data_IF_261112929170
#
_entry.id   IF_261112929170
#
_cell.length_a   1.000
_cell.length_b   1.000
_cell.length_c   1.000
_cell.angle_alpha   90.00
_cell.angle_beta   90.00
_cell.angle_gamma   90.00
#
_symmetry.space_group_name_H-M   'P 1'
#
loop_
_entity.id
_entity.type
_entity.pdbx_description
1 polymer ?
#
# COMPACT_ATOMS: atom_id res chain seq x y z
N UNK A 1 8.85 -17.13 -10.09
CA UNK A 1 7.75 -16.79 -10.95
C UNK A 1 6.39 -17.19 -10.62
N UNK A 2 6.12 -18.36 -9.73
CA UNK A 2 4.45 -18.29 -9.46
C UNK A 2 4.41 -17.64 -8.07
N UNK A 3 5.14 -17.23 -7.54
CA UNK A 3 4.78 -16.15 -6.00
C UNK A 3 4.28 -14.87 -6.32
N UNK A 4 4.80 -14.20 -7.98
CA UNK A 4 4.58 -13.27 -8.20
C UNK A 4 3.17 -13.33 -8.64
N UNK A 5 2.90 -14.22 -9.50
CA UNK A 5 0.79 -14.51 -9.98
C UNK A 5 0.35 -14.69 -8.76
N UNK A 6 0.46 -15.34 -7.82
CA UNK A 6 0.05 -15.10 -6.81
C UNK A 6 -0.39 -14.22 -6.33
N UNK A 7 0.57 -13.59 -5.89
CA UNK A 7 0.53 -11.86 -5.28
C UNK A 7 -0.39 -10.90 -5.90
N UNK A 8 -0.24 -11.36 -7.26
CA UNK A 8 -0.92 -10.72 -8.07
C UNK A 8 -2.09 -10.47 -8.27
N UNK A 9 -2.77 -11.92 -7.78
CA UNK A 9 -4.39 -12.42 -8.31
C UNK A 9 -4.65 -12.52 -6.99
N UNK A 10 -3.90 -11.99 -5.71
CA UNK A 10 -4.35 -11.39 -4.73
C UNK A 10 -4.87 -9.68 -4.58
N UNK A 11 -3.87 -9.16 -4.81
CA UNK A 11 -3.80 -7.64 -5.32
C UNK A 11 -5.14 -7.66 -6.18
N UNK A 12 -5.18 -8.19 -7.41
CA UNK A 12 -6.67 -7.97 -7.81
C UNK A 12 -8.02 -8.35 -7.27
N UNK A 13 -7.89 -8.93 -6.51
CA UNK A 13 -9.49 -9.33 -5.51
C UNK A 13 -9.04 -7.87 -4.26
N UNK A 14 -8.44 -7.36 -3.36
CA UNK A 14 -8.33 -6.61 -2.64
C UNK A 14 -8.14 -5.41 -3.25
N UNK A 15 -7.75 -5.03 -4.56
CA UNK A 15 -7.65 -3.85 -4.95
C UNK A 15 -9.15 -2.88 -5.25
N UNK A 16 -9.88 -3.32 -5.78
CA UNK A 16 -11.86 -2.67 -5.74
C UNK A 16 -11.94 -2.60 -4.17
N UNK A 17 -11.58 -3.18 -3.27
CA UNK A 17 -12.30 -3.52 -1.76
C UNK A 17 -11.45 -1.99 -1.36
N UNK A 18 -10.38 -2.05 -1.63
CA UNK A 18 -9.41 -0.65 -1.02
C UNK A 18 -9.74 0.55 -1.53
N UNK A 19 -10.06 0.40 -2.62
CA UNK A 19 -10.40 1.51 -3.53
C UNK A 19 -11.37 2.45 -3.07
N UNK A 20 -12.56 1.99 -2.81
CA UNK A 20 -13.62 2.47 -2.13
C UNK A 20 -13.23 3.41 -0.82
N UNK A 21 -11.88 3.22 -0.24
CA UNK A 21 -11.65 3.55 1.21
C UNK A 21 -10.50 4.25 1.28
N UNK A 22 -9.56 4.06 0.25
CA UNK A 22 -8.63 5.15 -0.08
C UNK A 22 -8.72 6.60 0.02
N UNK A 23 -8.37 7.66 0.20
CA UNK A 23 -8.51 9.04 0.19
C UNK A 23 -8.56 9.76 -1.37
N UNK A 24 -9.26 10.17 -1.64
CA UNK A 24 -8.99 11.45 -3.33
C UNK A 24 -7.90 11.59 -3.21
N UNK A 25 -6.83 12.35 -2.71
CA UNK A 25 -5.80 12.88 -2.49
C UNK A 25 -5.13 11.80 -2.36
N UNK A 26 -5.04 10.35 -2.70
CA UNK A 26 -4.14 9.54 -2.84
C UNK A 26 -3.56 8.73 -3.90
N UNK A 27 -2.44 9.12 -4.88
CA UNK A 27 -2.45 9.13 -6.19
C UNK A 27 -1.27 7.82 -6.63
N UNK A 28 -0.50 7.57 -5.52
CA UNK A 28 0.56 6.37 -6.00
C UNK A 28 -0.05 5.22 -5.52
N UNK A 29 0.60 4.22 -6.60
CA UNK A 29 0.23 2.67 -6.20
C UNK A 29 -1.40 2.28 -7.07
N UNK A 30 -2.29 3.04 -7.44
CA UNK A 30 -3.54 3.26 -7.87
C UNK A 30 -4.16 3.16 -9.21
N UNK A 31 -4.97 2.25 -9.37
CA UNK A 31 -5.36 1.91 -10.87
C UNK A 31 -5.99 3.62 -11.32
N UNK A 32 -5.77 4.30 -12.75
CA UNK A 32 -6.30 5.18 -13.09
C UNK A 32 -5.89 6.80 -12.56
N UNK A 33 -4.87 6.51 -11.59
CA UNK A 33 -4.22 7.71 -10.99
C UNK A 33 -2.78 7.63 -11.06
N UNK A 34 -2.18 8.91 -11.62
CA UNK A 34 -1.14 8.86 -11.51
C UNK A 34 0.04 10.03 -10.83
N UNK A 35 1.18 10.38 -10.80
CA UNK A 35 1.60 11.61 -10.93
C UNK A 35 1.43 13.14 -11.48
N UNK A 36 1.18 12.73 -12.55
CA UNK A 36 0.42 13.71 -13.42
C UNK A 36 -1.08 14.53 -12.75
N UNK A 37 -2.09 13.87 -11.85
CA UNK A 37 -2.95 14.10 -11.15
C UNK A 37 -2.78 14.64 -9.89
N UNK A 38 -1.49 14.08 -9.19
CA UNK A 38 -1.08 14.79 -8.21
C UNK A 38 -0.55 16.24 -8.14
N UNK A 39 0.12 16.24 -9.28
CA UNK A 39 0.37 17.89 -9.99
C UNK A 39 -0.55 18.65 -9.94
N UNK A 40 -1.85 18.25 -11.18
CA UNK A 40 -2.85 19.07 -11.27
C UNK A 40 -3.44 19.37 -9.88
N UNK A 41 -3.51 18.36 -8.95
CA UNK A 41 -3.97 18.66 -7.81
C UNK A 41 -3.51 19.69 -6.64
N UNK A 42 -2.14 19.58 -6.28
CA UNK A 42 -0.68 20.96 -5.82
C UNK A 42 -1.18 22.69 -6.86
N UNK A 43 -1.28 22.16 -8.17
CA UNK A 43 -1.70 23.61 -8.65
C UNK A 43 -3.03 23.79 -8.58
N UNK A 44 -3.95 22.86 -8.56
CA UNK A 44 -5.27 23.84 -8.01
C UNK A 44 -4.93 24.39 -6.22
N UNK A 45 -4.42 23.67 -5.43
CA UNK A 45 -4.33 24.17 -4.46
C UNK A 45 -3.72 25.32 -4.29
N UNK A 46 -2.53 25.53 -5.05
CA UNK A 46 -1.59 26.80 -5.33
C UNK A 46 -2.99 27.97 -5.84
N UNK A 47 -3.58 27.86 -6.64
CA UNK A 47 -4.35 28.70 -7.63
C UNK A 47 -5.47 29.15 -6.06
N UNK A 48 -6.26 28.36 -5.19
CA UNK A 48 -6.53 28.81 -4.02
C UNK A 48 -6.14 29.67 -3.13
N UNK A 49 -4.81 29.93 -3.30
CA UNK A 49 -4.45 30.60 -2.41
C UNK A 49 -3.10 30.15 -1.57
N UNK A 50 -3.17 28.39 -1.37
CA UNK A 50 -2.12 27.29 -0.40
C UNK A 50 -0.52 27.70 -0.91
N UNK A 51 0.00 28.64 -0.40
CA UNK A 51 1.39 28.99 -0.74
C UNK A 51 2.45 28.25 -0.31
N UNK A 52 1.91 27.20 0.95
CA UNK A 52 3.16 26.81 1.68
C UNK A 52 2.78 25.34 1.68
N UNK A 53 4.36 24.66 1.36
CA UNK A 53 3.93 23.21 1.61
C UNK A 53 4.91 22.60 3.07
N UNK A 54 4.01 21.75 3.22
CA UNK A 54 5.14 21.09 4.47
C UNK A 54 4.94 19.21 3.66
N UNK A 55 6.41 19.13 3.42
CA UNK A 55 7.37 17.69 3.25
C UNK A 55 7.51 17.06 3.76
N UNK A 56 7.39 16.02 3.59
CA UNK A 56 7.12 14.60 4.45
C UNK A 56 7.48 13.26 3.66
N UNK A 57 8.33 12.99 4.32
CA UNK A 57 8.92 11.45 4.09
C UNK A 57 9.76 10.42 4.73
N UNK A 58 9.00 9.18 4.56
CA UNK A 58 9.45 7.84 5.63
C UNK A 58 10.59 7.45 4.92
N UNK A 59 11.58 7.63 5.45
CA UNK A 59 12.75 6.71 5.20
C UNK A 59 12.78 5.28 5.48
N UNK A 60 12.80 4.41 4.51
CA UNK A 60 13.10 3.17 4.20
C UNK A 60 11.74 1.93 4.95
N UNK A 61 10.46 3.05 4.01
CA UNK A 61 9.18 2.56 4.77
C UNK A 61 8.51 1.31 4.84
N UNK A 62 9.24 0.23 3.45
CA UNK A 62 8.89 -0.84 3.51
C UNK A 62 9.63 -2.00 4.59
N UNK A 63 10.48 -1.37 4.73
CA UNK A 63 11.57 -2.26 5.67
C UNK A 63 11.54 -1.92 7.68
N UNK A 64 10.32 -0.80 7.52
CA UNK A 64 9.76 -0.55 8.84
C UNK A 64 8.87 -0.80 9.62
N UNK A 65 8.14 -1.17 8.11
CA UNK A 65 6.55 -1.44 8.66
C UNK A 65 6.16 -2.50 9.57
N UNK A 66 5.26 -2.01 10.51
CA UNK A 66 4.80 -3.20 11.43
C UNK A 66 4.02 -4.35 11.03
N UNK A 67 4.10 -5.16 10.93
CA UNK A 67 3.46 -6.76 10.06
C UNK A 67 2.21 -6.71 10.89
N UNK A 68 2.12 -6.35 12.25
CA UNK A 68 0.92 -6.62 13.04
C UNK A 68 -0.24 -5.44 13.67
N UNK A 69 0.18 -4.54 12.69
CA UNK A 69 -0.39 -3.13 13.02
C UNK A 69 -1.36 -3.53 11.54
N UNK A 70 -0.61 -3.80 10.56
CA UNK A 70 -0.71 -3.84 9.41
C UNK A 70 -1.60 -5.13 9.05
N UNK A 71 -1.89 -6.26 9.20
CA UNK A 71 -2.64 -6.91 9.78
C UNK A 71 -3.75 -6.58 10.19
N UNK A 72 -3.89 -6.22 11.28
CA UNK A 72 -4.68 -5.47 12.28
C UNK A 72 -5.93 -4.39 10.98
N UNK A 73 -5.12 -3.70 10.36
CA UNK A 73 -5.89 -2.68 9.66
C UNK A 73 -6.41 -3.29 8.28
N UNK A 74 -5.79 -4.45 7.91
CA UNK A 74 -6.73 -5.53 6.95
C UNK A 74 -7.66 -6.10 7.34
N UNK A 75 -7.47 -6.71 8.49
CA UNK A 75 -9.31 -7.21 9.22
C UNK A 75 -10.19 -6.51 9.48
N UNK A 76 -9.53 -5.15 8.93
CA UNK A 76 -10.79 -3.99 9.16
C UNK A 76 -11.79 -4.22 8.00
N UNK A 77 -11.39 -4.88 6.65
CA UNK A 77 -11.59 -4.84 5.22
C UNK A 77 -11.77 -6.44 4.99
N UNK A 78 -11.19 -7.40 5.10
CA UNK A 78 -10.97 -8.48 4.85
C UNK A 78 -11.32 -9.38 6.13
N UNK A 79 -12.52 -9.85 5.63
CA UNK A 79 -12.91 -11.65 7.09
C UNK A 79 -12.36 -12.63 6.67
N UNK A 80 -12.09 -12.99 5.51
CA UNK A 80 -11.54 -14.40 5.50
C UNK A 80 -9.76 -14.57 5.88
N UNK A 81 -9.66 -15.34 7.17
CA UNK A 81 -8.67 -15.98 8.03
C UNK A 81 -7.41 -15.97 6.83
N UNK A 82 -8.11 -16.83 6.03
CA UNK A 82 -6.76 -18.05 5.02
C UNK A 82 -6.17 -16.42 4.12
N UNK A 83 -7.06 -15.89 3.29
CA UNK A 83 -6.16 -14.57 2.58
C UNK A 83 -4.91 -13.75 3.55
N UNK A 84 -5.68 -13.46 5.13
CA UNK A 84 -4.86 -12.94 6.12
C UNK A 84 -3.57 -13.79 6.31
N UNK A 85 -3.82 -14.82 6.64
CA UNK A 85 -2.58 -15.24 6.68
C UNK A 85 -1.72 -15.43 5.15
N UNK A 86 -2.26 -15.84 4.13
CA UNK A 86 -1.51 -15.75 2.87
C UNK A 86 -0.40 -14.16 2.65
N UNK A 87 -1.45 -13.12 2.97
CA UNK A 87 -0.81 -12.10 3.38
C UNK A 87 0.48 -11.99 4.20
N UNK A 88 0.21 -12.19 5.04
CA UNK A 88 1.15 -12.49 6.65
C UNK A 88 2.31 -13.26 6.33
N UNK A 89 2.31 -14.44 5.25
CA UNK A 89 3.49 -15.25 4.73
C UNK A 89 4.25 -14.55 4.14
N UNK A 90 3.63 -13.39 2.77
CA UNK A 90 4.49 -12.62 1.85
C UNK A 90 5.48 -11.55 2.49
N UNK A 91 4.60 -11.16 3.66
CA UNK A 91 5.23 -10.31 4.52
C UNK A 91 6.64 -10.52 5.04
N UNK A 92 6.55 -11.96 5.78
CA UNK A 92 7.62 -12.30 6.30
C UNK A 92 8.57 -13.31 5.18
N UNK A 93 8.30 -13.59 3.83
CA UNK A 93 9.01 -14.37 3.03
C UNK A 93 10.01 -13.47 2.54
N UNK A 94 10.37 -12.03 2.91
CA UNK A 94 11.03 -11.52 2.38
C UNK A 94 12.84 -11.08 3.25
N UNK A 95 12.77 -12.15 4.12
CA UNK A 95 13.84 -11.72 4.34
C UNK A 95 14.78 -13.49 4.55
N UNK A 96 15.52 -13.24 3.56
CA UNK A 96 16.56 -14.17 3.60
C UNK A 96 17.72 -13.98 4.16
N UNK A 97 17.40 -13.56 5.52
CA UNK A 97 18.90 -12.76 6.29
C UNK A 97 19.95 -14.53 6.76
N UNK A 98 20.92 -14.69 5.80
CA UNK A 98 22.07 -16.03 5.77
C UNK A 98 21.52 -17.25 6.19
N UNK A 99 20.30 -17.33 5.05
CA UNK A 99 19.90 -18.55 4.81
C UNK A 99 19.67 -20.28 6.06
N UNK A 100 19.16 -19.32 6.42
CA UNK A 100 18.22 -20.16 7.86
C UNK A 100 16.88 -20.13 8.26
N UNK A 101 16.59 -20.57 7.69
CA UNK A 101 14.72 -21.08 8.00
C UNK A 101 14.77 -20.37 9.32
N UNK A 102 13.48 -20.04 9.89
CA UNK A 102 12.79 -19.45 11.36
C UNK A 102 11.73 -19.37 10.91
#
# INVERSE_FOLDING_TARGET
>A
VVDRMVQQAVAQILTPIFERVFSDNSFGFRPHRGAHDAIAKVVDLYNQGYRRVVDLDLKAYFDNVNHDLMIKYLQQYIDDPWTLRLIRKFLTSGVLDHGLFA
#
